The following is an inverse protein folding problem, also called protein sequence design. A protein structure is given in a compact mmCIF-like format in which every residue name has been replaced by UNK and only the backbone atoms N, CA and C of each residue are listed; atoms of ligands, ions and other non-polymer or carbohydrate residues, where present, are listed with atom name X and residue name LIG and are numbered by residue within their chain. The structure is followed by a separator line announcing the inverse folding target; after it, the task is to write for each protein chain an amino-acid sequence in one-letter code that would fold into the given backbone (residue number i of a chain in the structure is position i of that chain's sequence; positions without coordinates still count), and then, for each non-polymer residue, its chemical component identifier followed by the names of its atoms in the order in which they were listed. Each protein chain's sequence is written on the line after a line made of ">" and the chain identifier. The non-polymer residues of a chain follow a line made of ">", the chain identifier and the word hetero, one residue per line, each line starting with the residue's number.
data_IF_698784608926
#
_entry.id   IF_698784608926
#
_cell.length_a   1.000
_cell.length_b   1.000
_cell.length_c   1.000
_cell.angle_alpha   90.00
_cell.angle_beta   90.00
_cell.angle_gamma   90.00
#
_symmetry.space_group_name_H-M   'P 1'
#
loop_
_entity.id
_entity.type
_entity.pdbx_description
1 polymer ?
#
# COMPACT_ATOMS: atom_id res chain seq x y z
N UNK A 1 -2.39 29.51 -35.77
CA UNK A 1 -3.17 29.47 -34.85
C UNK A 1 -3.97 29.63 -34.89
N UNK A 2 -4.86 28.31 -34.16
CA UNK A 2 -6.27 28.37 -34.97
C UNK A 2 -6.73 27.77 -33.26
N UNK A 3 -7.58 28.68 -32.87
CA UNK A 3 -8.27 28.12 -31.11
C UNK A 3 -9.70 27.52 -31.32
N UNK A 4 -9.44 26.46 -31.26
CA UNK A 4 -10.48 25.28 -31.25
C UNK A 4 -11.42 25.94 -30.05
N UNK A 5 -12.45 26.72 -29.67
CA UNK A 5 -13.03 26.82 -28.94
C UNK A 5 -14.47 25.02 -28.49
N UNK A 6 -13.89 24.54 -27.30
CA UNK A 6 -14.84 23.12 -26.82
C UNK A 6 -15.83 23.84 -26.43
N UNK A 7 -17.53 23.56 -26.88
CA UNK A 7 -18.47 23.85 -26.46
C UNK A 7 -18.71 22.69 -25.29
N UNK A 8 -19.09 22.66 -24.23
CA UNK A 8 -19.63 21.94 -23.24
C UNK A 8 -21.11 22.53 -23.25
N UNK A 9 -21.66 21.12 -23.26
CA UNK A 9 -23.17 20.85 -23.79
C UNK A 9 -23.28 20.49 -22.06
N UNK A 10 -24.01 21.17 -21.10
CA UNK A 10 -24.35 20.79 -19.90
C UNK A 10 -26.10 20.25 -20.23
N UNK A 11 -26.68 18.92 -20.39
CA UNK A 11 -27.95 18.29 -20.16
C UNK A 11 -28.27 18.19 -18.77
N UNK A 12 -29.29 19.30 -18.04
CA UNK A 12 -29.65 19.39 -16.94
C UNK A 12 -31.14 18.43 -17.19
N UNK A 13 -31.00 17.35 -17.18
CA UNK A 13 -31.91 16.55 -16.73
C UNK A 13 -33.08 16.87 -15.66
N UNK A 14 -34.38 17.48 -15.73
CA UNK A 14 -35.26 17.50 -14.78
C UNK A 14 -36.00 16.53 -14.47
N UNK A 15 -35.43 15.92 -13.34
CA UNK A 15 -36.60 14.41 -13.00
C UNK A 15 -37.82 15.00 -12.10
N UNK A 16 -38.82 15.04 -12.96
CA UNK A 16 -40.10 14.46 -12.17
C UNK A 16 -40.20 13.86 -11.24
N UNK A 17 -40.83 14.61 -9.98
CA UNK A 17 -40.67 14.52 -8.63
C UNK A 17 -42.64 13.71 -9.17
N UNK A 18 -42.67 12.23 -8.92
CA UNK A 18 -43.78 11.65 -8.38
C UNK A 18 -44.28 11.42 -6.85
N UNK A 19 -45.03 11.95 -6.38
CA UNK A 19 -45.55 11.89 -4.64
C UNK A 19 -46.10 10.18 -4.65
N UNK A 20 -45.80 9.83 -3.82
CA UNK A 20 -46.22 8.80 -2.97
C UNK A 20 -45.76 9.02 -1.63
N UNK A 21 -47.34 9.85 -1.02
CA UNK A 21 -47.29 9.98 0.49
C UNK A 21 -47.71 8.41 1.14
N UNK A 22 -46.69 8.09 1.99
CA UNK A 22 -46.96 6.77 2.78
C UNK A 22 -47.04 7.87 4.09
N UNK A 23 -48.61 8.06 4.88
CA UNK A 23 -48.60 7.83 5.99
C UNK A 23 -47.65 7.20 6.76
N UNK A 24 -46.96 7.79 7.71
CA UNK A 24 -46.58 7.31 9.05
C UNK A 24 -47.51 6.59 10.02
N UNK A 25 -47.57 5.54 11.18
CA UNK A 25 -48.12 5.84 11.92
C UNK A 25 -48.07 6.45 12.92
N UNK A 26 -48.86 7.30 14.28
CA UNK A 26 -47.96 7.80 15.35
C UNK A 26 -47.47 7.08 15.79
N UNK A 27 -45.85 7.44 16.16
CA UNK A 27 -45.10 7.87 17.21
C UNK A 27 -45.56 7.54 19.11
N UNK A 28 -45.31 6.55 19.73
CA UNK A 28 -45.98 6.05 20.67
C UNK A 28 -44.84 7.20 21.66
N UNK A 29 -45.31 7.67 22.97
CA UNK A 29 -44.68 8.36 23.85
C UNK A 29 -43.62 7.67 24.47
N UNK A 30 -42.27 7.79 24.13
CA UNK A 30 -41.28 7.66 24.96
C UNK A 30 -41.22 8.37 26.58
N UNK A 31 -41.02 7.45 27.52
CA UNK A 31 -40.85 8.02 28.56
C UNK A 31 -39.73 8.17 29.21
N UNK A 32 -39.61 9.96 30.00
CA UNK A 32 -38.51 10.62 30.91
C UNK A 32 -37.44 9.28 31.36
N UNK A 33 -35.95 9.73 30.94
CA UNK A 33 -35.02 9.54 31.34
C UNK A 33 -35.00 8.99 32.81
N UNK A 34 -34.54 7.86 33.09
CA UNK A 34 -33.70 7.59 34.61
C UNK A 34 -32.59 7.70 34.37
N UNK A 35 -32.03 8.73 35.01
CA UNK A 35 -30.56 9.18 35.70
C UNK A 35 -30.28 8.24 36.80
N UNK A 36 -28.52 7.26 35.92
CA UNK A 36 -27.85 6.50 36.62
C UNK A 36 -27.46 7.02 37.91
N UNK A 37 -27.88 6.47 39.23
CA UNK A 37 -27.07 6.84 40.20
C UNK A 37 -26.12 6.58 40.53
N UNK A 38 -24.94 7.40 40.60
CA UNK A 38 -23.35 6.91 40.86
C UNK A 38 -23.64 7.38 42.04
N UNK A 39 -23.60 5.99 42.71
CA UNK A 39 -22.90 5.12 44.32
C UNK A 39 -21.44 5.45 44.16
N UNK A 40 -20.58 6.49 44.84
CA UNK A 40 -19.32 6.15 44.93
C UNK A 40 -18.72 4.42 45.68
N UNK A 41 -17.32 4.30 45.67
CA UNK A 41 -16.82 3.90 46.09
C UNK A 41 -15.47 4.47 45.31
N UNK A 42 -14.11 5.07 46.37
CA UNK A 42 -13.03 5.56 46.23
C UNK A 42 -12.26 4.04 46.67
N UNK A 43 -10.83 3.91 45.79
CA UNK A 43 -10.14 3.16 45.95
C UNK A 43 -9.20 3.49 45.15
N UNK A 44 -8.44 4.39 46.28
CA UNK A 44 -7.37 4.41 45.38
C UNK A 44 -5.95 3.64 45.67
N UNK A 45 -5.03 2.96 44.72
CA UNK A 45 -3.76 2.01 44.99
C UNK A 45 -2.78 2.52 45.86
N UNK A 46 -2.28 1.85 46.87
CA UNK A 46 -1.02 2.54 47.14
C UNK A 46 -0.02 2.67 46.44
N UNK A 47 1.07 4.00 46.74
CA UNK A 47 2.19 4.27 45.78
C UNK A 47 3.25 3.18 46.58
N UNK A 48 3.69 2.38 45.69
CA UNK A 48 4.77 1.47 46.47
C UNK A 48 6.07 1.55 45.70
N UNK A 49 6.97 2.44 46.38
CA UNK A 49 8.25 2.30 46.56
C UNK A 49 8.89 1.89 45.05
N UNK A 50 9.56 2.56 44.27
CA UNK A 50 10.82 2.82 43.63
C UNK A 50 12.31 2.00 44.61
N UNK A 51 12.75 1.29 44.24
CA UNK A 51 14.34 1.36 44.92
C UNK A 51 15.22 1.52 43.86
N UNK A 52 15.86 3.32 44.27
CA UNK A 52 17.35 3.05 43.52
C UNK A 52 18.19 2.07 43.88
N UNK A 53 19.31 2.48 42.79
CA UNK A 53 20.43 1.55 42.47
C UNK A 53 20.39 0.19 42.17
N UNK A 54 20.94 0.99 40.57
CA UNK A 54 21.93 -0.28 39.94
C UNK A 54 22.75 0.80 38.84
N UNK A 55 23.69 1.19 39.31
CA UNK A 55 24.82 1.18 38.21
C UNK A 55 25.27 -0.11 37.84
N UNK A 56 25.37 -0.44 36.53
CA UNK A 56 25.87 -1.67 35.93
C UNK A 56 27.06 -1.24 34.94
N UNK A 57 27.76 -0.72 34.83
CA UNK A 57 29.20 -0.50 34.12
C UNK A 57 29.41 -1.84 33.51
N UNK A 58 29.48 -2.13 32.11
CA UNK A 58 29.80 -2.98 31.04
C UNK A 58 30.57 -2.01 29.91
N UNK A 59 31.86 -1.57 30.10
CA UNK A 59 32.91 -1.60 29.40
C UNK A 59 32.40 -2.84 28.40
N UNK A 60 31.98 -2.96 27.29
CA UNK A 60 32.15 -4.01 25.66
C UNK A 60 33.50 -3.16 25.02
N UNK A 61 34.74 -4.21 25.52
CA UNK A 61 36.01 -4.07 24.62
C UNK A 61 35.53 -4.06 23.17
N UNK A 62 36.54 -3.36 22.61
CA UNK A 62 36.63 -3.40 21.46
C UNK A 62 37.87 -4.43 21.34
N UNK A 63 37.72 -5.67 20.14
CA UNK A 63 38.61 -6.43 19.77
C UNK A 63 38.81 -6.78 18.47
N UNK A 64 38.90 -5.57 17.23
CA UNK A 64 39.51 -6.07 16.20
C UNK A 64 40.55 -6.97 16.01
N UNK A 65 40.64 -8.07 15.35
CA UNK A 65 41.23 -8.97 14.77
C UNK A 65 42.33 -8.28 14.21
N UNK A 66 43.87 -8.74 13.99
CA UNK A 66 44.92 -7.66 13.38
C UNK A 66 44.62 -8.38 11.62
N UNK A 67 44.61 -7.70 10.97
CA UNK A 67 45.08 -7.72 9.43
C UNK A 67 46.02 -8.18 9.09
N UNK A 68 45.54 -9.69 9.15
CA UNK A 68 46.68 -10.89 7.99
C UNK A 68 47.29 -10.38 6.65
N UNK A 69 48.47 -9.41 7.13
CA UNK A 69 49.29 -8.92 5.87
C UNK A 69 49.99 -10.49 5.38
N UNK A 70 49.92 -11.04 3.93
CA UNK A 70 50.73 -12.20 3.58
C UNK A 70 49.62 -12.69 2.72
N UNK A 71 50.20 -13.20 1.22
CA UNK A 71 51.37 -13.30 0.96
C UNK A 71 51.59 -12.73 -0.84
N UNK A 72 52.75 -12.46 -1.43
CA UNK A 72 53.35 -12.43 -2.65
C UNK A 72 53.14 -14.10 -3.71
N UNK A 73 52.49 -13.71 -4.72
CA UNK A 73 52.45 -14.48 -5.70
C UNK A 73 53.00 -14.03 -6.94
N UNK A 74 54.01 -14.17 -7.68
CA UNK A 74 54.95 -13.70 -8.64
C UNK A 74 54.13 -13.88 -9.81
N UNK A 75 54.58 -12.87 -10.43
CA UNK A 75 54.75 -12.63 -11.82
C UNK A 75 55.22 -14.06 -12.97
N UNK A 76 54.33 -14.32 -13.51
CA UNK A 76 54.90 -15.36 -14.65
C UNK A 76 53.98 -15.85 -15.46
N UNK A 77 54.02 -15.26 -17.20
CA UNK A 77 54.60 -16.30 -17.93
C UNK A 77 53.33 -16.38 -19.25
N UNK A 78 53.53 -15.51 -20.13
CA UNK A 78 53.15 -15.76 -21.43
C UNK A 78 52.51 -16.90 -21.83
N UNK A 79 51.19 -16.92 -22.22
CA UNK A 79 50.60 -18.06 -22.92
C UNK A 79 49.68 -16.87 -24.32
N UNK A 80 50.20 -16.63 -25.58
CA UNK A 80 49.36 -16.13 -26.51
C UNK A 80 48.98 -17.17 -26.89
N UNK A 81 47.19 -17.68 -26.57
CA UNK A 81 46.55 -18.68 -26.91
C UNK A 81 45.19 -17.62 -27.14
N UNK A 82 44.37 -17.36 -28.56
CA UNK A 82 43.18 -17.22 -28.21
C UNK A 82 42.74 -18.43 -28.13
N UNK A 83 42.00 -18.20 -26.97
CA UNK A 83 40.54 -18.50 -26.32
C UNK A 83 39.77 -17.48 -26.89
N UNK A 84 39.09 -18.00 -27.64
CA UNK A 84 37.93 -17.26 -27.83
C UNK A 84 36.57 -17.52 -26.44
N UNK A 85 36.68 -16.55 -25.62
CA UNK A 85 36.35 -16.16 -24.77
C UNK A 85 34.83 -15.92 -25.36
N UNK A 86 33.96 -16.49 -25.38
CA UNK A 86 32.38 -16.68 -25.28
C UNK A 86 32.45 -16.40 -24.13
N UNK A 87 31.88 -15.17 -24.16
CA UNK A 87 31.60 -14.35 -23.30
C UNK A 87 30.48 -15.25 -22.67
N UNK A 88 30.15 -16.10 -22.09
CA UNK A 88 29.12 -16.38 -21.32
C UNK A 88 27.63 -15.46 -21.46
N UNK A 89 26.87 -15.38 -22.22
CA UNK A 89 25.58 -14.37 -22.42
C UNK A 89 24.93 -14.37 -21.25
N UNK A 90 25.13 -14.13 -20.28
CA UNK A 90 24.84 -14.46 -18.80
C UNK A 90 23.53 -13.35 -19.19
N UNK A 91 22.87 -13.25 -20.54
CA UNK A 91 21.28 -12.61 -20.56
C UNK A 91 20.31 -13.66 -20.12
N UNK A 92 20.82 -13.94 -18.93
CA UNK A 92 19.93 -14.99 -18.53
C UNK A 92 18.17 -13.78 -18.67
N UNK A 93 17.30 -14.40 -19.69
CA UNK A 93 16.29 -13.50 -20.04
C UNK A 93 15.75 -13.33 -18.80
N UNK A 94 15.84 -12.17 -18.51
CA UNK A 94 14.76 -11.62 -17.03
C UNK A 94 13.11 -12.16 -17.48
N UNK A 95 12.82 -13.00 -16.53
CA UNK A 95 11.69 -13.96 -16.12
C UNK A 95 10.49 -13.29 -16.66
N UNK A 96 10.29 -13.79 -17.48
CA UNK A 96 8.93 -12.79 -18.10
C UNK A 96 7.78 -12.34 -17.04
N UNK A 97 7.54 -10.96 -17.08
CA UNK A 97 6.65 -11.00 -15.80
C UNK A 97 5.37 -11.16 -15.67
N UNK A 98 5.05 -11.90 -17.02
CA UNK A 98 3.61 -12.54 -17.22
C UNK A 98 3.53 -14.28 -17.40
N UNK A 99 4.61 -14.54 -16.61
CA UNK A 99 5.01 -15.80 -16.69
C UNK A 99 4.09 -16.60 -15.72
N UNK A 100 3.32 -17.68 -15.99
CA UNK A 100 1.55 -18.06 -15.58
C UNK A 100 0.84 -17.07 -14.85
N UNK A 101 0.91 -15.69 -15.65
CA UNK A 101 0.16 -14.91 -15.63
C UNK A 101 -1.60 -15.01 -16.52
N UNK A 102 -2.35 -14.48 -15.63
CA UNK A 102 -3.89 -14.60 -16.25
C UNK A 102 -3.78 -13.40 -17.49
N UNK A 103 -3.39 -13.22 -18.65
CA UNK A 103 -2.80 -12.47 -19.79
C UNK A 103 -4.64 -11.54 -20.00
N UNK A 104 -5.48 -12.30 -19.39
CA UNK A 104 -6.71 -11.07 -19.64
C UNK A 104 -7.16 -10.01 -18.55
N UNK A 105 -5.79 -10.13 -17.92
CA UNK A 105 -6.23 -8.54 -17.23
C UNK A 105 -5.58 -7.78 -17.79
N UNK A 106 -6.25 -7.00 -18.10
CA UNK A 106 -6.12 -5.63 -18.70
C UNK A 106 -7.11 -3.94 -17.87
N UNK A 107 -6.71 -3.40 -16.99
CA UNK A 107 -7.32 -2.81 -16.36
C UNK A 107 -7.21 -1.33 -16.95
N UNK A 108 -6.68 -1.60 -18.20
CA UNK A 108 -6.41 0.02 -18.99
C UNK A 108 -7.26 0.03 -20.33
N UNK A 109 -7.52 -0.95 -20.69
CA UNK A 109 -8.01 -1.45 -21.75
C UNK A 109 -7.64 -1.27 -23.26
N UNK A 110 -6.17 -1.51 -23.07
CA UNK A 110 -5.22 -0.51 -24.03
C UNK A 110 -4.76 -2.15 -25.25
N UNK A 111 -5.23 -3.50 -24.81
CA UNK A 111 -4.88 -4.40 -25.13
C UNK A 111 -3.68 -5.37 -25.13
N UNK A 112 -2.93 -4.76 -24.46
CA UNK A 112 -2.01 -5.16 -23.91
C UNK A 112 -2.03 -5.69 -22.16
N UNK A 113 -1.94 -6.97 -21.64
CA UNK A 113 -1.73 -7.90 -20.26
C UNK A 113 -1.46 -7.10 -19.86
N UNK A 114 -1.75 -6.60 -18.17
CA UNK A 114 -1.07 -5.72 -17.46
C UNK A 114 0.09 -6.03 -17.14
N UNK A 115 0.33 -7.39 -16.85
CA UNK A 115 1.43 -8.20 -15.96
C UNK A 115 2.60 -7.61 -17.39
N UNK A 116 2.29 -6.72 -18.28
CA UNK A 116 3.34 -6.34 -19.23
C UNK A 116 3.53 -5.09 -19.49
N UNK A 117 3.07 -4.30 -18.68
CA UNK A 117 3.65 -2.88 -18.24
C UNK A 117 3.58 -2.56 -17.05
N UNK A 118 3.37 -3.66 -16.13
CA UNK A 118 3.05 -2.68 -14.70
C UNK A 118 4.61 -2.69 -14.50
N UNK A 119 5.10 -1.90 -13.38
CA UNK A 119 6.35 -1.46 -13.20
C UNK A 119 6.35 -2.09 -11.75
N UNK A 120 5.49 -2.11 -11.39
CA UNK A 120 5.35 -2.99 -9.65
C UNK A 120 5.42 -4.76 -9.93
N UNK A 121 6.47 -5.21 -8.96
CA UNK A 121 6.38 -6.47 -8.44
C UNK A 121 5.15 -7.35 -8.09
N UNK A 122 4.36 -8.07 -8.67
CA UNK A 122 3.48 -9.03 -7.52
C UNK A 122 2.51 -8.44 -7.28
N UNK A 123 2.10 -7.26 -7.91
CA UNK A 123 0.76 -6.46 -8.48
C UNK A 123 -0.88 -7.18 -8.25
N UNK A 124 -0.57 -8.37 -9.38
CA UNK A 124 -1.88 -9.25 -8.61
C UNK A 124 -1.98 -10.22 -7.80
N UNK A 125 -1.02 -10.53 -6.47
CA UNK A 125 -1.06 -11.04 -5.80
C UNK A 125 -1.25 -12.88 -5.83
N UNK A 126 -0.70 -13.49 -6.66
CA UNK A 126 -1.42 -14.57 -7.09
C UNK A 126 -1.16 -15.37 -6.12
N UNK A 127 -0.09 -15.59 -5.49
CA UNK A 127 0.04 -16.86 -4.48
C UNK A 127 0.80 -16.43 -3.21
N UNK A 128 1.14 -14.72 -2.91
CA UNK A 128 1.54 -14.30 -1.71
C UNK A 128 1.59 -12.65 -1.63
N UNK A 129 2.07 -12.19 -1.08
CA UNK A 129 2.41 -11.10 -1.03
C UNK A 129 4.08 -10.12 -1.11
N UNK A 130 4.48 -11.60 -1.71
CA UNK A 130 6.27 -10.98 -1.59
C UNK A 130 6.69 -10.13 -2.54
N UNK A 131 7.73 -8.71 -2.39
CA UNK A 131 7.60 -8.03 -2.92
C UNK A 131 7.27 -6.83 -1.98
N UNK A 132 5.89 -6.59 -1.32
CA UNK A 132 5.26 -5.70 -0.89
C UNK A 132 5.86 -5.83 0.79
N UNK A 133 6.05 -4.86 1.38
CA UNK A 133 6.47 -4.70 2.52
C UNK A 133 5.20 -3.81 3.62
N UNK A 134 4.84 -4.13 4.71
CA UNK A 134 4.58 -3.27 5.86
C UNK A 134 4.79 -2.39 6.04
N UNK A 135 3.74 -0.83 5.41
CA UNK A 135 3.82 0.10 6.17
C UNK A 135 3.51 0.74 7.33
N UNK A 136 4.31 1.46 8.10
CA UNK A 136 4.11 1.33 9.55
C UNK A 136 4.29 -0.08 10.31
N UNK A 137 3.56 0.18 10.91
CA UNK A 137 3.01 -0.76 12.04
C UNK A 137 3.12 -2.09 11.61
N UNK A 138 4.45 -3.35 11.96
CA UNK A 138 4.53 -4.87 11.55
C UNK A 138 2.90 -5.76 11.22
N UNK A 139 3.34 -6.64 10.73
CA UNK A 139 2.29 -7.21 10.20
C UNK A 139 1.15 -6.74 9.69
N UNK A 140 0.89 -6.02 8.77
CA UNK A 140 -0.48 -4.93 8.23
C UNK A 140 -0.87 -6.04 6.58
N UNK A 141 0.09 -6.72 6.45
CA UNK A 141 -0.46 -7.28 4.91
C UNK A 141 -0.22 -8.74 5.14
N UNK A 142 -1.40 -9.41 4.49
CA UNK A 142 -1.62 -10.90 4.69
C UNK A 142 -1.88 -11.20 3.16
N UNK A 143 -1.69 -12.51 2.56
CA UNK A 143 -1.77 -12.90 1.38
C UNK A 143 -3.56 -13.53 1.65
N UNK A 144 -4.37 -13.85 0.72
CA UNK A 144 -5.69 -13.70 0.97
C UNK A 144 -6.25 -14.65 -0.52
N UNK A 145 -6.92 -15.61 -0.27
CA UNK A 145 -7.21 -16.57 -1.53
C UNK A 145 -8.87 -15.79 -2.41
N UNK A 146 -8.88 -14.93 -1.57
CA UNK A 146 -10.34 -13.71 -2.41
C UNK A 146 -9.33 -13.13 -3.81
N UNK A 147 -10.16 -13.02 -4.70
CA UNK A 147 -9.64 -12.65 -6.22
C UNK A 147 -10.62 -12.12 -6.86
N UNK A 148 -9.92 -10.78 -7.57
CA UNK A 148 -10.72 -9.61 -7.93
C UNK A 148 -11.67 -10.45 -9.55
N UNK A 149 -10.98 -10.89 -10.07
CA UNK A 149 -11.58 -11.83 -11.38
C UNK A 149 -12.54 -12.85 -10.91
N UNK A 150 -12.16 -13.39 -9.70
CA UNK A 150 -12.96 -14.81 -9.27
C UNK A 150 -11.70 -16.16 -9.89
N UNK A 151 -10.88 -16.22 -10.34
CA UNK A 151 -9.75 -16.65 -10.67
C UNK A 151 -9.40 -17.64 -9.46
N UNK A 152 -9.50 -19.08 -9.63
CA UNK A 152 -9.16 -20.14 -8.47
C UNK A 152 -7.31 -20.28 -8.64
N UNK A 153 -6.64 -20.11 -9.14
CA UNK A 153 -5.27 -19.45 -9.07
C UNK A 153 -4.38 -18.19 -8.70
N UNK A 154 -5.49 -17.40 -7.91
CA UNK A 154 -4.68 -15.99 -7.66
C UNK A 154 -5.76 -15.81 -6.49
N UNK A 155 -5.40 -14.47 -5.94
CA UNK A 155 -5.72 -13.77 -4.74
C UNK A 155 -5.46 -12.78 -4.56
N UNK A 156 -5.21 -12.01 -3.41
CA UNK A 156 -5.32 -10.09 -2.97
C UNK A 156 -4.29 -10.56 -1.65
N UNK A 157 -3.82 -8.99 -1.38
CA UNK A 157 -3.37 -8.58 -0.50
C UNK A 157 -4.40 -8.02 0.56
N UNK A 158 -4.41 -9.02 1.64
CA UNK A 158 -5.36 -8.54 2.40
C UNK A 158 -4.52 -7.20 3.97
N UNK A 159 -4.77 -5.82 3.38
CA UNK A 159 -4.25 -4.82 4.33
C UNK A 159 -4.93 -4.92 5.68
N UNK A 160 -4.15 -4.84 6.88
CA UNK A 160 -5.26 -4.19 8.27
C UNK A 160 -4.60 -3.67 8.88
N UNK A 161 -5.60 -2.51 9.58
CA UNK A 161 -4.76 -0.91 9.97
C UNK A 161 -5.33 -1.62 11.75
N UNK A 162 -4.73 -2.09 12.55
CA UNK A 162 -4.36 -1.83 13.77
C UNK A 162 -4.05 -0.98 14.64
N UNK A 163 -3.69 0.07 13.72
CA UNK A 163 -3.23 1.02 14.69
C UNK A 163 -3.68 1.69 15.53
N UNK A 164 -3.50 2.12 17.22
CA UNK A 164 -4.55 2.47 18.27
C UNK A 164 -4.55 4.08 18.25
N UNK A 165 -4.44 4.47 17.24
CA UNK A 165 -4.97 6.12 17.22
C UNK A 165 -5.96 6.25 16.39
N UNK A 166 -6.88 6.90 17.09
CA UNK A 166 -8.20 7.90 15.72
C UNK A 166 -7.35 9.05 15.09
N UNK A 167 -7.84 9.47 14.13
CA UNK A 167 -7.72 10.68 12.92
C UNK A 167 -6.73 10.21 12.29
N UNK A 168 -7.04 10.42 10.68
CA UNK A 168 -6.90 9.68 9.65
C UNK A 168 -5.46 8.54 9.13
N UNK A 169 -5.82 7.66 10.50
CA UNK A 169 -4.74 6.30 10.81
C UNK A 169 -4.28 5.46 9.53
N UNK A 170 -3.98 5.77 8.85
CA UNK A 170 -3.25 5.16 7.65
C UNK A 170 -2.18 4.13 7.50
N UNK A 171 -2.83 2.78 7.57
CA UNK A 171 -2.18 1.56 7.81
C UNK A 171 -1.87 0.83 6.38
N UNK A 172 -0.68 0.64 5.95
CA UNK A 172 -0.36 -0.10 4.79
C UNK A 172 0.46 -1.46 3.81
N UNK A 173 0.29 -1.48 2.82
CA UNK A 173 1.59 -2.06 1.99
C UNK A 173 2.29 -1.14 1.12
N UNK A 174 3.90 -1.67 1.07
CA UNK A 174 4.34 -0.45 0.13
C UNK A 174 5.81 -0.99 -0.44
N UNK A 175 5.74 -0.78 -1.78
CA UNK A 175 6.40 -1.17 -2.71
C UNK A 175 7.34 0.31 -2.84
N UNK A 176 9.17 -0.39 -3.15
CA UNK A 176 9.96 1.15 -3.39
C UNK A 176 10.53 0.80 -5.06
N UNK A 177 9.92 1.53 -5.74
CA UNK A 177 10.74 1.86 -7.50
C UNK A 177 11.27 2.98 -7.47
N UNK A 178 12.84 2.43 -8.51
CA UNK A 178 13.56 3.48 -9.14
C UNK A 178 12.84 3.75 -10.05
N UNK A 179 12.21 5.24 -9.91
CA UNK A 179 11.83 5.56 -11.06
C UNK A 179 12.30 7.06 -11.12
N UNK A 180 12.65 7.65 -12.27
CA UNK A 180 14.00 8.67 -12.61
C UNK A 180 13.45 10.13 -13.67
N UNK A 181 13.21 11.39 -13.21
CA UNK A 181 12.99 12.24 -14.14
C UNK A 181 11.62 12.82 -14.04
N UNK A 182 10.93 13.73 -14.81
CA UNK A 182 9.60 14.34 -14.57
C UNK A 182 8.65 13.46 -15.69
N UNK A 183 8.09 12.89 -14.94
CA UNK A 183 7.25 11.98 -15.81
C UNK A 183 5.93 11.95 -15.11
N UNK A 184 4.39 11.86 -15.75
CA UNK A 184 3.11 11.20 -14.70
C UNK A 184 3.41 9.96 -15.06
N UNK A 185 2.59 9.67 -13.92
CA UNK A 185 2.45 7.85 -13.76
C UNK A 185 0.89 7.63 -13.44
N UNK A 186 -0.05 6.70 -13.88
CA UNK A 186 -0.70 6.39 -13.04
C UNK A 186 -1.23 4.83 -12.33
N UNK A 187 -1.75 5.04 -11.35
CA UNK A 187 -1.74 3.91 -10.52
C UNK A 187 -3.11 3.62 -10.35
N UNK A 188 -3.29 2.41 -10.61
CA UNK A 188 -4.69 1.69 -10.58
C UNK A 188 -4.50 0.48 -9.72
N UNK A 189 -5.90 0.25 -9.15
CA UNK A 189 -6.36 -1.09 -7.99
C UNK A 189 -7.51 -1.20 -7.96
N UNK A 190 -8.10 -2.68 -8.18
CA UNK A 190 -9.45 -2.81 -7.23
C UNK A 190 -9.26 -3.43 -5.59
N UNK A 191 -9.81 -2.53 -5.11
CA UNK A 191 -10.14 -2.72 -3.61
C UNK A 191 -11.39 -3.56 -3.34
N UNK A 192 -11.33 -4.13 -2.15
CA UNK A 192 -12.71 -4.52 -1.25
C UNK A 192 -12.63 -4.58 0.06
N UNK A 193 -13.53 -3.72 0.46
CA UNK A 193 -13.56 -3.41 1.81
C UNK A 193 -14.94 -4.69 2.29
N UNK A 194 -14.53 -5.43 2.91
CA UNK A 194 -15.65 -6.18 4.05
C UNK A 194 -17.01 -5.14 4.51
N UNK A 195 -17.77 -5.70 4.73
CA UNK A 195 -18.98 -4.77 5.49
C UNK A 195 -18.77 -5.23 7.36
N UNK A 196 -19.55 -4.35 7.97
CA UNK A 196 -19.42 -5.16 9.27
C UNK A 196 -18.66 -4.33 9.79
N UNK A 197 -17.51 -3.97 9.28
CA UNK A 197 -16.17 -2.90 9.94
C UNK A 197 -17.08 -1.66 10.65
N UNK A 198 -16.19 -1.23 11.94
CA UNK A 198 -16.62 0.26 12.47
C UNK A 198 -15.86 0.94 11.97
N UNK A 199 -16.21 2.28 12.31
CA UNK A 199 -15.01 3.41 12.31
C UNK A 199 -14.76 3.94 10.98
N UNK A 200 -15.28 3.99 10.15
CA UNK A 200 -15.33 4.27 8.61
C UNK A 200 -14.17 3.74 7.83
N UNK A 201 -13.78 2.31 7.56
CA UNK A 201 -12.91 1.54 6.88
C UNK A 201 -12.89 2.17 5.65
N UNK A 202 -11.43 2.52 5.06
CA UNK A 202 -11.34 3.46 3.72
C UNK A 202 -10.33 2.48 3.05
N UNK A 203 -10.23 2.73 2.01
CA UNK A 203 -9.23 2.59 1.13
C UNK A 203 -8.35 3.59 0.44
N UNK A 204 -7.14 3.88 0.54
CA UNK A 204 -6.23 4.95 -0.41
C UNK A 204 -5.36 4.24 -1.44
N UNK A 205 -5.35 5.05 -2.28
CA UNK A 205 -3.73 4.85 -3.34
C UNK A 205 -2.78 6.11 -2.81
N UNK A 206 -1.32 5.68 -2.65
CA UNK A 206 -0.59 7.01 -2.45
C UNK A 206 0.81 6.76 -3.10
N UNK A 207 1.84 7.44 -3.76
CA UNK A 207 2.81 7.59 -4.30
C UNK A 207 3.32 8.73 -3.56
N UNK A 208 4.76 8.36 -3.11
CA UNK A 208 5.48 9.40 -2.81
C UNK A 208 6.77 9.08 -3.04
N UNK A 209 7.33 10.30 -3.54
CA UNK A 209 8.34 10.72 -4.76
C UNK A 209 9.51 11.11 -3.68
N UNK A 210 11.11 10.31 -3.94
CA UNK A 210 12.23 11.07 -3.22
C UNK A 210 13.06 11.11 -4.14
N UNK A 211 13.83 12.29 -2.96
CA UNK A 211 15.36 12.53 -4.50
C UNK A 211 16.39 11.78 -4.45
N UNK A 212 16.14 10.07 -3.48
CA UNK A 212 17.32 9.01 -3.83
C UNK A 212 16.74 7.68 -3.76
N UNK A 213 17.74 7.33 -4.41
CA UNK A 213 17.24 6.03 -4.97
C UNK A 213 16.42 5.06 -4.06
N UNK A 214 16.20 4.92 -2.87
CA UNK A 214 15.80 3.91 -1.65
C UNK A 214 14.83 4.42 -0.63
N UNK A 215 14.18 5.46 -1.58
CA UNK A 215 12.79 5.81 -1.08
C UNK A 215 12.55 6.37 0.46
N UNK A 216 13.77 6.82 0.92
CA UNK A 216 14.36 6.96 2.41
C UNK A 216 14.47 8.67 2.38
N UNK A 217 13.96 9.04 3.93
CA UNK A 217 13.99 10.34 3.75
C UNK A 217 12.86 11.10 3.53
N UNK A 218 12.94 12.40 3.25
CA UNK A 218 11.87 13.50 3.14
C UNK A 218 11.51 13.21 1.70
N UNK A 219 9.97 12.97 1.53
CA UNK A 219 9.29 13.02 -0.04
C UNK A 219 8.35 13.58 -0.04
N UNK A 220 7.74 14.01 -1.67
CA UNK A 220 6.79 14.87 -1.53
C UNK A 220 6.06 13.39 -1.83
N UNK A 221 4.45 13.73 -1.22
CA UNK A 221 3.50 12.99 -1.41
C UNK A 221 2.61 13.42 -1.88
N UNK A 222 2.04 12.43 -2.77
CA UNK A 222 0.74 12.12 -3.38
C UNK A 222 -0.28 11.42 -3.28
N UNK A 223 -1.80 11.84 -2.75
CA UNK A 223 -2.90 11.09 -2.39
C UNK A 223 -3.88 11.26 -3.26
N UNK A 224 -4.35 9.99 -3.05
CA UNK A 224 -5.79 9.66 -4.06
C UNK A 224 -6.97 10.18 -2.86
N UNK A 225 -8.03 10.52 -3.58
CA UNK A 225 -8.58 10.42 -2.34
C UNK A 225 -9.21 9.38 -1.42
N UNK A 226 -9.47 9.19 -0.52
CA UNK A 226 -10.03 7.64 0.37
C UNK A 226 -11.05 7.44 -0.03
N UNK A 227 -11.19 6.34 -0.54
CA UNK A 227 -13.16 5.74 -1.21
C UNK A 227 -13.04 4.71 0.28
N UNK A 228 -14.58 4.86 0.93
CA UNK A 228 -15.39 4.33 1.51
C UNK A 228 -16.34 2.99 1.32
N UNK A 229 -16.74 3.55 0.08
CA UNK A 229 -17.27 2.51 -0.60
C UNK A 229 -17.64 2.06 -1.85
N UNK A 230 -18.46 1.12 -2.36
CA UNK A 230 -19.12 0.24 -1.76
C UNK A 230 -18.53 -0.85 -1.10
N UNK A 231 -19.34 -0.97 0.04
CA UNK A 231 -18.94 -2.72 0.35
C UNK A 231 -19.39 -3.86 -0.45
N UNK A 232 -18.46 -4.87 0.38
CA UNK A 232 -18.60 -6.22 -0.30
C UNK A 232 -18.55 -5.96 -1.94
N UNK A 233 -18.05 -5.36 -2.27
CA UNK A 233 -17.83 -5.11 -4.09
C UNK A 233 -16.29 -5.25 -4.39
N UNK A 234 -15.58 -5.16 -5.36
CA UNK A 234 -14.32 -5.02 -6.16
C UNK A 234 -14.81 -3.43 -6.99
N UNK A 235 -14.13 -2.35 -6.00
CA UNK A 235 -14.12 -1.30 -6.93
C UNK A 235 -12.31 -0.69 -7.43
N UNK A 236 -12.77 -0.77 -8.59
CA UNK A 236 -11.49 0.05 -9.75
C UNK A 236 -10.99 1.32 -8.56
N UNK A 237 -9.84 1.67 -8.51
CA UNK A 237 -9.54 2.46 -7.95
C UNK A 237 -8.23 3.13 -8.76
N UNK A 238 -8.50 4.64 -9.79
CA UNK A 238 -7.35 5.28 -10.64
C UNK A 238 -6.68 6.36 -9.84
N UNK A 239 -5.91 6.22 -10.20
CA UNK A 239 -5.17 7.60 -9.38
C UNK A 239 -3.71 8.26 -10.27
N UNK A 240 -4.15 9.24 -11.01
CA UNK A 240 -2.52 9.99 -11.67
C UNK A 240 -2.10 10.63 -11.12
N UNK A 241 -0.45 10.70 -11.00
CA UNK A 241 0.20 11.92 -9.81
C UNK A 241 1.82 11.84 -11.20
N UNK A 242 1.97 13.15 -10.64
CA UNK A 242 3.64 13.64 -11.77
C UNK A 242 4.36 14.11 -10.65
N UNK A 243 5.84 13.15 -10.70
CA UNK A 243 6.86 13.09 -9.91
C UNK A 243 7.63 14.05 -10.41
N UNK A 244 7.95 14.98 -9.73
CA UNK A 244 9.59 16.12 -10.04
C UNK A 244 10.42 15.50 -11.14
N UNK A 245 11.61 16.23 -11.42
CA UNK A 245 12.48 16.27 -11.59
C UNK A 245 13.38 15.54 -10.92
N UNK A 246 13.68 15.75 -9.72
CA UNK A 246 14.70 15.55 -9.12
C UNK A 246 14.66 14.27 -8.57
N UNK A 247 13.40 14.01 -8.74
CA UNK A 247 12.83 12.04 -8.61
C UNK A 247 14.04 11.08 -9.08
N UNK A 248 14.12 10.08 -8.09
CA UNK A 248 15.54 9.18 -8.23
C UNK A 248 13.92 7.58 -7.60
N UNK A 249 13.70 8.02 -6.60
CA UNK A 249 12.62 6.77 -6.65
C UNK A 249 11.27 6.70 -5.92
N UNK A 250 10.34 5.95 -6.32
CA UNK A 250 9.06 6.20 -6.08
C UNK A 250 8.48 5.63 -4.71
N UNK A 251 8.02 5.35 -3.96
CA UNK A 251 7.53 4.67 -2.68
C UNK A 251 5.60 4.78 -2.89
N UNK A 252 5.18 3.11 -3.71
CA UNK A 252 3.58 3.21 -3.89
C UNK A 252 3.39 2.32 -2.93
N UNK A 253 2.20 2.75 -2.10
CA UNK A 253 1.36 2.70 -0.67
C UNK A 253 -0.12 2.06 -1.46
N UNK A 254 -0.49 1.13 -0.59
CA UNK A 254 -2.07 0.32 -0.87
C UNK A 254 -2.49 1.01 1.00
N UNK A 255 -3.63 1.16 1.11
CA UNK A 255 -3.76 1.81 2.69
C UNK A 255 -5.45 1.41 2.74
N UNK A 256 -5.15 1.18 4.12
CA UNK A 256 -5.99 1.00 4.73
C UNK A 256 -6.47 2.07 6.15
N UNK A 257 -7.56 2.90 5.82
CA UNK A 257 -7.91 3.87 6.79
C UNK A 257 -8.46 3.69 7.79
N UNK A 258 -8.36 4.36 8.72
CA UNK A 258 -10.23 4.17 9.70
C UNK A 258 -9.89 5.51 10.74
N UNK A 259 -11.54 5.59 11.16
CA UNK A 259 -11.39 7.20 12.13
C UNK A 259 -11.69 6.89 13.61
N UNK A 260 -11.02 6.00 14.04
CA UNK A 260 -11.77 5.29 15.22
C UNK A 260 -9.91 4.90 15.80
N UNK A 261 -10.48 4.26 17.44
CA UNK A 261 -8.96 3.77 18.18
C UNK A 261 -8.94 2.42 18.53
N UNK A 262 -10.73 1.96 18.28
CA UNK A 262 -11.14 0.84 19.32
C UNK A 262 -10.98 -0.69 17.94
N UNK A 263 -11.16 -0.03 16.77
CA UNK A 263 -11.41 -1.33 15.86
C UNK A 263 -10.20 -1.56 14.96
N UNK A 264 -10.33 -2.52 14.59
CA UNK A 264 -9.16 -3.14 13.16
C UNK A 264 -10.29 -3.04 12.04
N UNK A 265 -9.87 -1.91 11.03
CA UNK A 265 -10.20 -2.01 9.48
C UNK A 265 -9.46 -3.02 8.46
N UNK A 266 -10.10 -3.55 7.62
CA UNK A 266 -8.97 -4.28 6.94
C UNK A 266 -9.96 -4.11 5.44
N UNK A 267 -8.76 -4.26 4.24
CA UNK A 267 -9.14 -3.97 3.06
C UNK A 267 -8.44 -4.44 1.86
N UNK A 268 -8.86 -5.44 1.22
CA UNK A 268 -8.66 -6.61 -0.08
C UNK A 268 -8.34 -5.65 -1.23
N UNK A 269 -6.47 -6.02 -1.76
CA UNK A 269 -6.08 -5.10 -2.59
C UNK A 269 -6.01 -6.56 -4.02
N UNK A 270 -6.22 -6.17 -5.05
CA UNK A 270 -5.90 -6.79 -6.24
C UNK A 270 -5.42 -5.96 -7.57
N UNK A 271 -4.91 -6.64 -8.16
CA UNK A 271 -4.40 -5.82 -9.36
C UNK A 271 -3.96 -4.66 -9.15
N UNK A 272 -2.65 -4.72 -8.65
CA UNK A 272 -2.33 -3.49 -8.26
C UNK A 272 -0.91 -2.57 -9.11
N UNK A 273 -1.17 -2.12 -10.14
CA UNK A 273 -0.71 -1.77 -11.79
C UNK A 273 -0.41 -0.39 -11.75
N UNK A 274 0.69 -0.04 -11.57
CA UNK A 274 1.42 1.29 -12.15
C UNK A 274 2.29 1.10 -13.70
N UNK A 275 1.95 2.22 -14.46
CA UNK A 275 2.14 2.51 -15.38
C UNK A 275 2.84 3.89 -15.37
#
# INVERSE_FOLDING_TARGET
>A
MTTKLMRIVALVGVGLWCGCSDELPPVADAAPDVAPKRDGTSDAPPADGLPADAEDDRTIRDTVPPDTTGDGRPSDTTHDGIMDTVSPDTTADAPNPCAGQNLTVDLDNNNVPDCQENLLMNGQFRANVAGWMPGGNTNAIVWNSMDAQGSSGSGSARVVNMSPNANPNVNGATQCLRLSGAKTYTLRAQFFIPSGQQGQPGASLQAVAYPVNNCLGTGTVNNSPTSTSPFNTWTLMTYTFSVPATTNSVRIRINSSKNNTTNNVSVQWDNVFLK
#
